data_IF_560708918852
#
_entry.id   IF_560708918852
#
_cell.length_a   1.000
_cell.length_b   1.000
_cell.length_c   1.000
_cell.angle_alpha   90.00
_cell.angle_beta   90.00
_cell.angle_gamma   90.00
#
_symmetry.space_group_name_H-M   'P 1'
#
loop_
_entity.id
_entity.type
_entity.pdbx_description
1 polymer ?
#
# COMPACT_ATOMS: atom_id res chain seq x y z
N UNK A 1 54.33 -14.37 20.49
CA UNK A 1 55.52 -15.34 19.53
C UNK A 1 56.81 -16.30 20.63
N UNK A 2 56.94 -17.07 21.01
CA UNK A 2 58.28 -17.57 21.37
C UNK A 2 59.31 -17.63 21.13
N UNK A 3 60.38 -17.27 22.02
CA UNK A 3 61.35 -17.40 21.97
C UNK A 3 62.82 -18.76 21.72
N UNK A 4 62.71 -19.04 20.63
CA UNK A 4 63.37 -20.35 20.36
C UNK A 4 65.11 -20.45 21.12
N UNK A 5 65.11 -21.06 21.35
CA UNK A 5 66.55 -21.63 22.11
C UNK A 5 67.58 -21.66 21.18
N UNK A 6 68.70 -21.31 21.36
CA UNK A 6 70.02 -21.76 20.01
C UNK A 6 70.81 -22.30 20.52
N UNK A 7 70.73 -23.62 20.02
CA UNK A 7 71.54 -25.01 20.39
C UNK A 7 73.06 -24.58 19.86
N UNK A 8 74.03 -24.60 20.59
CA UNK A 8 75.54 -24.42 20.14
C UNK A 8 76.11 -26.08 20.36
N UNK A 9 77.22 -26.47 19.38
CA UNK A 9 77.18 -27.73 19.45
C UNK A 9 78.58 -27.66 20.68
N UNK A 10 78.80 -28.79 21.51
CA UNK A 10 79.47 -29.08 21.91
C UNK A 10 81.18 -30.13 21.66
N UNK A 11 82.16 -30.07 21.29
CA UNK A 11 82.88 -30.96 20.39
C UNK A 11 83.89 -31.95 20.93
N UNK A 12 83.51 -31.63 22.74
CA UNK A 12 83.31 -33.30 23.36
C UNK A 12 82.66 -34.37 23.84
N UNK A 13 82.58 -34.96 23.72
CA UNK A 13 81.54 -36.74 23.88
C UNK A 13 81.64 -36.75 25.47
N UNK A 14 82.19 -36.28 26.48
CA UNK A 14 82.30 -36.97 27.73
C UNK A 14 81.02 -35.94 28.06
N UNK A 15 80.50 -36.95 29.40
CA UNK A 15 79.29 -36.10 30.32
C UNK A 15 79.89 -35.32 31.42
N UNK A 16 79.05 -34.06 31.41
CA UNK A 16 79.38 -32.68 31.96
C UNK A 16 78.89 -32.90 33.38
N UNK A 17 79.96 -32.64 34.08
CA UNK A 17 79.94 -32.89 35.59
C UNK A 17 79.90 -30.96 35.50
N UNK A 18 79.09 -30.85 36.82
CA UNK A 18 78.90 -29.28 37.18
C UNK A 18 79.01 -29.25 38.41
N UNK A 19 80.19 -28.27 38.27
CA UNK A 19 81.17 -27.51 38.92
C UNK A 19 80.43 -26.33 39.73
N UNK A 20 80.41 -26.03 40.95
CA UNK A 20 80.15 -24.13 41.34
C UNK A 20 81.17 -23.49 41.75
N UNK A 21 81.40 -22.67 41.02
CA UNK A 21 82.22 -21.39 41.45
C UNK A 21 81.97 -20.49 41.75
N UNK A 22 81.94 -19.80 43.01
CA UNK A 22 81.57 -18.15 43.46
C UNK A 22 82.59 -17.36 42.83
N UNK A 23 82.08 -16.11 42.55
CA UNK A 23 82.86 -14.90 41.70
C UNK A 23 82.25 -13.58 42.18
N UNK A 24 83.00 -12.45 42.61
CA UNK A 24 82.70 -11.25 42.50
C UNK A 24 81.76 -10.81 41.38
N UNK A 25 80.96 -9.41 41.64
CA UNK A 25 80.25 -9.07 40.11
C UNK A 25 81.35 -8.94 38.98
N UNK A 26 82.22 -7.98 39.62
CA UNK A 26 83.65 -7.95 38.28
C UNK A 26 84.11 -8.51 38.02
N UNK A 27 84.41 -10.23 38.43
CA UNK A 27 85.42 -11.35 38.11
C UNK A 27 83.90 -12.17 36.99
N UNK A 28 82.53 -11.67 37.32
CA UNK A 28 82.14 -12.54 36.55
C UNK A 28 81.74 -11.22 35.16
N UNK A 29 81.95 -10.32 35.60
CA UNK A 29 81.77 -9.19 34.44
C UNK A 29 83.14 -10.04 33.42
N UNK A 30 84.38 -9.92 33.84
CA UNK A 30 85.72 -10.43 33.33
C UNK A 30 85.65 -11.44 33.13
N UNK A 31 85.07 -12.42 33.11
CA UNK A 31 84.60 -13.78 32.79
C UNK A 31 84.18 -14.12 31.36
N UNK A 32 83.10 -13.03 31.65
CA UNK A 32 81.90 -12.51 29.87
C UNK A 32 82.37 -11.91 28.91
N UNK A 33 83.30 -11.05 29.50
CA UNK A 33 84.31 -10.36 28.05
C UNK A 33 85.29 -11.09 28.06
N UNK A 34 85.75 -11.95 28.47
CA UNK A 34 87.22 -12.88 28.16
C UNK A 34 86.34 -13.74 26.93
N UNK A 35 84.98 -14.49 27.77
CA UNK A 35 84.28 -15.51 26.79
C UNK A 35 84.02 -15.06 25.42
N UNK A 36 83.47 -13.65 25.64
CA UNK A 36 82.74 -12.95 24.22
C UNK A 36 83.99 -12.64 23.58
N UNK A 37 85.15 -12.15 23.89
CA UNK A 37 86.84 -12.10 22.52
C UNK A 37 86.86 -13.09 22.62
N UNK A 38 86.78 -14.08 23.03
CA UNK A 38 87.44 -15.81 22.17
C UNK A 38 86.14 -15.98 21.27
N UNK A 39 85.05 -15.59 21.54
CA UNK A 39 83.86 -16.19 20.81
C UNK A 39 83.02 -17.58 21.34
N UNK A 40 83.73 -17.84 23.16
CA UNK A 40 83.08 -18.90 23.27
C UNK A 40 82.34 -18.43 24.33
N UNK A 41 81.40 -19.91 24.89
CA UNK A 41 80.55 -20.16 25.84
C UNK A 41 81.50 -19.31 26.87
N UNK A 42 81.40 -18.75 28.29
CA UNK A 42 81.66 -18.75 29.82
C UNK A 42 82.24 -20.45 29.96
N UNK A 43 80.98 -21.71 29.91
CA UNK A 43 81.27 -22.90 30.39
C UNK A 43 82.19 -23.49 29.26
N UNK A 44 82.84 -23.14 28.22
CA UNK A 44 83.58 -23.97 26.59
C UNK A 44 84.84 -23.09 27.26
N UNK A 45 84.56 -21.94 27.85
CA UNK A 45 85.86 -20.94 28.31
C UNK A 45 86.64 -21.67 29.22
N UNK A 46 85.49 -22.17 30.62
CA UNK A 46 86.26 -23.00 31.76
C UNK A 46 86.82 -24.21 31.71
N UNK A 47 86.31 -24.62 30.47
CA UNK A 47 86.32 -25.94 30.40
C UNK A 47 87.99 -26.42 29.57
N UNK A 48 88.12 -25.66 28.71
CA UNK A 48 89.11 -24.94 27.94
C UNK A 48 90.55 -25.04 28.57
N UNK A 49 89.89 -23.70 29.59
CA UNK A 49 91.21 -23.72 30.20
C UNK A 49 91.38 -24.61 31.31
N UNK A 50 90.80 -25.27 31.83
CA UNK A 50 90.81 -26.87 32.49
C UNK A 50 91.20 -27.79 32.07
N UNK A 51 91.31 -28.05 30.60
CA UNK A 51 91.88 -28.87 29.92
C UNK A 51 93.40 -28.13 29.48
N UNK A 52 93.99 -27.57 29.95
CA UNK A 52 95.11 -26.41 29.20
C UNK A 52 95.43 -26.12 27.76
N UNK A 53 94.23 -26.53 27.41
CA UNK A 53 94.10 -25.46 25.64
C UNK A 53 93.64 -24.11 25.47
N UNK A 54 93.39 -23.69 26.43
CA UNK A 54 93.97 -21.92 26.83
C UNK A 54 94.60 -21.73 28.25
N UNK A 55 96.07 -21.35 28.27
CA UNK A 55 96.60 -20.39 29.36
C UNK A 55 96.27 -18.90 29.13
N UNK A 56 95.89 -18.48 30.61
CA UNK A 56 95.66 -17.30 30.58
C UNK A 56 97.20 -16.65 31.82
N UNK A 57 97.29 -16.18 30.49
CA UNK A 57 99.03 -15.25 30.22
C UNK A 57 98.38 -13.83 30.97
N UNK A 58 98.58 -13.03 32.28
CA UNK A 58 98.38 -12.01 32.84
C UNK A 58 100.10 -11.27 33.42
N UNK A 59 100.40 -10.22 32.66
CA UNK A 59 101.70 -9.70 33.15
C UNK A 59 101.82 -9.52 34.44
N UNK A 60 100.50 -9.38 35.21
CA UNK A 60 100.15 -9.10 36.56
C UNK A 60 99.73 -9.08 37.77
N UNK A 61 99.75 -11.04 37.15
CA UNK A 61 99.08 -11.71 38.13
C UNK A 61 100.12 -12.25 39.47
N UNK A 62 99.54 -12.24 40.52
CA UNK A 62 100.63 -12.48 41.67
C UNK A 62 100.68 -14.17 41.79
N UNK A 63 100.30 -14.70 40.79
CA UNK A 63 100.13 -16.74 41.18
C UNK A 63 99.97 -16.74 39.56
N UNK A 64 101.16 -17.91 39.27
CA UNK A 64 100.45 -18.17 37.73
C UNK A 64 100.88 -19.80 38.09
N UNK A 65 99.51 -20.65 38.01
CA UNK A 65 99.75 -22.03 37.82
C UNK A 65 99.99 -22.30 36.78
N UNK A 66 101.09 -23.19 36.33
CA UNK A 66 101.57 -24.07 34.67
C UNK A 66 100.28 -25.49 35.35
N UNK A 67 99.68 -25.75 34.11
CA UNK A 67 99.40 -27.53 34.52
C UNK A 67 100.16 -28.08 33.30
N UNK A 68 101.15 -28.31 33.41
CA UNK A 68 102.28 -29.15 33.16
C UNK A 68 101.84 -30.81 32.81
N UNK A 69 101.65 -31.10 32.14
CA UNK A 69 100.99 -32.48 32.17
C UNK A 69 102.51 -33.67 32.36
N UNK A 70 101.65 -34.27 33.00
CA UNK A 70 103.01 -35.01 33.35
C UNK A 70 103.31 -35.98 32.35
N UNK A 71 104.55 -36.74 31.77
CA UNK A 71 105.04 -38.08 31.82
C UNK A 71 104.59 -39.10 32.99
N UNK A 72 104.84 -40.11 33.00
CA UNK A 72 104.41 -41.07 33.62
C UNK A 72 106.10 -41.31 35.08
N UNK A 73 105.17 -41.42 36.54
CA UNK A 73 105.67 -42.37 37.46
C UNK A 73 106.37 -41.52 38.65
N UNK A 74 105.44 -42.07 40.15
CA UNK A 74 106.20 -42.16 41.09
C UNK A 74 106.65 -41.28 42.77
N UNK A 75 105.95 -41.38 43.75
CA UNK A 75 106.66 -41.79 45.29
C UNK A 75 107.29 -41.21 46.48
N UNK A 76 107.18 -41.19 47.87
CA UNK A 76 108.28 -40.78 48.54
C UNK A 76 107.51 -39.97 49.76
N UNK A 77 108.21 -39.64 51.05
CA UNK A 77 107.77 -38.85 52.16
C UNK A 77 108.46 -38.90 53.72
N UNK A 78 108.53 -38.14 54.64
CA UNK A 78 108.03 -38.15 56.07
C UNK A 78 109.58 -37.81 57.29
N UNK A 79 109.80 -37.19 58.75
CA UNK A 79 109.07 -36.64 59.35
C UNK A 79 110.02 -36.96 60.94
N UNK A 80 109.55 -35.55 62.00
CA UNK A 80 110.21 -35.41 63.65
C UNK A 80 111.46 -35.10 64.51
N UNK A 81 110.87 -34.67 65.83
CA UNK A 81 111.91 -35.45 66.82
C UNK A 81 112.07 -34.34 68.48
N UNK A 82 111.64 -34.67 69.21
CA UNK A 82 112.10 -34.89 70.79
C UNK A 82 113.22 -33.80 71.75
N UNK A 83 113.01 -34.06 73.14
CA UNK A 83 114.17 -34.19 74.13
C UNK A 83 114.00 -33.33 75.26
N UNK A 84 115.43 -34.26 76.95
CA UNK A 84 114.58 -33.58 78.30
C UNK A 84 116.24 -34.16 79.43
N UNK A 85 116.23 -33.43 80.61
CA UNK A 85 117.19 -33.86 81.23
C UNK A 85 117.05 -33.45 83.01
N UNK A 86 117.82 -33.85 83.97
CA UNK A 86 117.86 -33.53 85.44
C UNK A 86 119.13 -34.13 86.51
N UNK A 87 119.53 -33.52 87.48
CA UNK A 87 120.40 -34.25 88.77
C UNK A 87 120.32 -34.07 90.12
N UNK A 88 121.53 -34.72 90.70
CA UNK A 88 121.83 -34.95 92.56
C UNK A 88 123.11 -35.58 93.06
N UNK A 89 123.23 -35.37 94.38
CA UNK A 89 124.94 -36.14 94.78
C UNK A 89 124.60 -36.01 96.33
N UNK A 90 125.53 -36.68 97.03
CA UNK A 90 125.59 -37.74 99.13
C UNK A 90 126.77 -37.07 99.86
N UNK A 91 126.97 -38.31 101.08
CA UNK A 91 127.67 -37.90 101.77
C UNK A 91 128.44 -39.07 102.56
N UNK A 92 129.63 -39.19 103.59
CA UNK A 92 130.53 -39.89 103.83
C UNK A 92 130.81 -39.68 105.25
N UNK A 93 131.89 -40.49 106.20
CA UNK A 93 132.00 -40.06 107.52
C UNK A 93 133.94 -40.44 108.02
N UNK A 94 134.16 -40.23 109.11
CA UNK A 94 134.82 -40.78 110.08
C UNK A 94 136.27 -40.18 110.64
N UNK A 95 136.80 -40.56 111.76
CA UNK A 95 137.17 -41.53 112.78
C UNK A 95 138.71 -41.77 113.72
N UNK A 96 138.16 -42.41 115.06
CA UNK A 96 138.84 -42.25 115.96
C UNK A 96 140.68 -41.69 116.61
N UNK A 97 141.11 -42.07 117.55
CA UNK A 97 141.30 -43.29 118.27
C UNK A 97 142.89 -42.17 120.05
N UNK A 98 142.87 -43.27 120.94
CA UNK A 98 144.17 -42.95 121.74
C UNK A 98 144.55 -42.08 122.86
N UNK A 99 144.91 -42.54 123.67
CA UNK A 99 145.83 -43.02 124.99
C UNK A 99 146.15 -43.24 126.09
N UNK A 100 146.82 -43.73 127.31
CA UNK A 100 147.24 -43.14 128.54
C UNK A 100 148.51 -43.67 129.43
N UNK A 101 149.27 -43.01 130.03
CA UNK A 101 149.72 -44.65 131.16
C UNK A 101 150.28 -43.21 132.50
N UNK A 102 150.64 -44.36 133.35
CA UNK A 102 151.05 -44.19 134.88
C UNK A 102 152.69 -44.45 135.65
N UNK A 103 153.35 -44.24 136.21
CA UNK A 103 154.44 -45.00 137.10
C UNK A 103 154.60 -43.80 137.89
N UNK A 104 155.00 -45.06 139.07
CA UNK A 104 155.70 -44.31 140.62
C UNK A 104 157.41 -44.69 139.84
N UNK A 105 158.13 -44.74 141.28
CA UNK A 105 157.99 -44.65 142.37
C UNK A 105 159.03 -43.85 143.08
N UNK A 106 159.42 -43.99 144.82
CA UNK A 106 160.52 -42.73 145.33
C UNK A 106 161.32 -43.59 146.13
N UNK A 107 162.16 -42.89 146.80
CA UNK A 107 163.55 -43.68 147.46
C UNK A 107 164.26 -42.21 148.58
N UNK A 108 164.38 -42.60 149.49
CA UNK A 108 165.59 -41.96 150.74
C UNK A 108 166.74 -41.48 150.46
N UNK A 109 167.27 -39.68 150.32
CA UNK A 109 168.33 -39.85 150.26
C UNK A 109 169.42 -38.56 151.25
N UNK A 110 168.39 -37.76 151.64
CA UNK A 110 169.36 -36.76 151.96
C UNK A 110 170.72 -35.77 151.16
N UNK A 111 170.09 -34.62 151.08
CA UNK A 111 170.86 -33.38 151.29
C UNK A 111 170.48 -32.23 150.93
N UNK A 112 170.75 -30.95 151.43
CA UNK A 112 170.47 -29.84 151.63
C UNK A 112 169.75 -29.34 150.25
N UNK A 113 170.36 -29.51 149.51
CA UNK A 113 169.59 -28.41 147.89
C UNK A 113 168.59 -29.30 147.70
N UNK A 114 167.68 -30.39 147.84
CA UNK A 114 166.47 -30.50 147.31
C UNK A 114 165.40 -29.79 147.28
N UNK A 115 165.60 -28.59 148.47
CA UNK A 115 164.41 -28.03 148.93
C UNK A 115 164.20 -27.18 148.05
N UNK A 116 164.79 -26.30 146.97
CA UNK A 116 164.88 -25.26 146.07
C UNK A 116 164.56 -26.01 144.99
N UNK A 117 164.39 -27.13 144.34
CA UNK A 117 163.71 -27.30 143.10
C UNK A 117 162.30 -27.40 143.50
N UNK A 118 162.07 -28.33 144.59
CA UNK A 118 160.68 -28.79 144.67
C UNK A 118 159.78 -27.60 144.73
N UNK A 119 160.15 -26.11 145.03
CA UNK A 119 159.65 -24.98 145.42
C UNK A 119 159.57 -24.06 143.84
N UNK A 120 160.45 -24.32 142.80
CA UNK A 120 160.35 -24.08 141.73
C UNK A 120 158.84 -24.54 141.16
N UNK A 121 159.08 -26.15 140.84
CA UNK A 121 158.13 -26.99 140.16
C UNK A 121 156.58 -26.73 140.68
N UNK A 122 156.32 -26.63 141.81
CA UNK A 122 155.16 -25.95 142.44
C UNK A 122 154.79 -24.58 141.59
N UNK A 123 155.97 -23.69 141.39
CA UNK A 123 155.44 -22.20 140.81
C UNK A 123 155.06 -22.91 139.45
N UNK A 124 155.64 -23.85 138.66
CA UNK A 124 155.19 -23.77 137.16
C UNK A 124 153.73 -24.34 137.08
N UNK A 125 153.65 -25.60 138.35
CA UNK A 125 152.59 -25.71 138.58
C UNK A 125 150.97 -24.85 138.43
N UNK A 126 151.34 -23.44 139.64
CA UNK A 126 150.69 -22.60 139.56
C UNK A 126 150.31 -22.25 138.12
N UNK A 127 151.09 -21.67 137.62
CA UNK A 127 151.30 -21.06 136.15
C UNK A 127 150.46 -21.89 135.20
N UNK A 128 150.42 -23.15 134.79
CA UNK A 128 149.69 -24.13 134.36
C UNK A 128 148.49 -24.13 134.60
N UNK A 129 147.90 -24.11 135.66
CA UNK A 129 146.77 -24.17 136.77
C UNK A 129 145.89 -22.47 136.31
N UNK A 130 147.07 -21.55 136.12
CA UNK A 130 146.05 -20.38 135.58
C UNK A 130 145.53 -20.24 134.21
N UNK A 131 146.97 -20.80 132.81
CA UNK A 131 146.64 -20.47 131.83
C UNK A 131 145.39 -21.83 131.23
N UNK A 132 144.98 -22.79 132.31
CA UNK A 132 144.45 -23.76 131.85
C UNK A 132 142.78 -23.20 132.40
N UNK A 133 143.36 -22.28 133.42
CA UNK A 133 141.52 -21.75 133.93
C UNK A 133 141.45 -20.72 132.87
N UNK A 134 141.85 -19.82 132.53
CA UNK A 134 141.91 -18.67 131.03
C UNK A 134 141.69 -19.46 130.13
N UNK A 135 142.26 -20.47 129.30
CA UNK A 135 141.69 -21.31 128.91
C UNK A 135 140.18 -21.63 128.45
N UNK A 136 139.78 -22.25 129.86
CA UNK A 136 138.74 -22.92 130.07
C UNK A 136 137.63 -21.50 129.71
N UNK A 137 137.96 -20.03 130.44
CA UNK A 137 137.33 -18.95 130.22
C UNK A 137 136.88 -18.55 128.86
N UNK A 138 137.96 -18.76 128.19
CA UNK A 138 138.28 -18.12 126.88
C UNK A 138 137.00 -19.28 125.85
N UNK A 139 136.94 -21.00 126.06
CA UNK A 139 136.01 -21.41 125.54
C UNK A 139 134.83 -21.35 126.10
N UNK A 140 134.51 -21.10 127.03
CA UNK A 140 133.38 -20.87 127.79
C UNK A 140 132.80 -19.40 126.70
N UNK A 141 133.38 -18.69 126.60
CA UNK A 141 133.12 -17.37 125.86
C UNK A 141 132.94 -17.65 124.55
N UNK A 142 133.84 -18.34 123.95
CA UNK A 142 133.47 -19.35 122.27
C UNK A 142 132.08 -19.68 122.77
N UNK A 143 132.07 -20.72 123.36
CA UNK A 143 130.56 -21.54 123.60
C UNK A 143 129.33 -20.70 123.65
N UNK A 144 129.71 -19.25 124.42
CA UNK A 144 128.18 -18.87 124.52
C UNK A 144 127.86 -17.95 123.03
N UNK A 145 129.29 -17.42 122.72
CA UNK A 145 128.93 -16.94 121.31
C UNK A 145 128.12 -17.33 120.50
N UNK A 146 128.95 -18.80 120.31
CA UNK A 146 128.56 -19.73 119.09
C UNK A 146 126.96 -20.30 119.98
N UNK A 147 126.67 -20.05 120.94
CA UNK A 147 125.06 -20.27 121.55
C UNK A 147 124.22 -19.00 120.84
N UNK A 148 124.85 -17.95 121.57
CA UNK A 148 123.51 -16.70 120.92
C UNK A 148 124.01 -16.89 119.11
N UNK A 149 124.73 -16.92 118.52
CA UNK A 149 124.58 -17.01 116.74
C UNK A 149 123.58 -17.88 115.94
N UNK A 150 123.79 -19.30 116.85
CA UNK A 150 122.62 -20.33 116.74
C UNK A 150 121.18 -20.13 117.35
N UNK A 151 121.08 -19.26 118.43
CA UNK A 151 120.06 -18.49 118.49
C UNK A 151 119.70 -17.35 117.17
N UNK A 152 120.52 -16.76 116.92
CA UNK A 152 119.99 -15.26 116.37
C UNK A 152 119.90 -16.35 114.69
N UNK A 153 120.28 -17.31 114.22
CA UNK A 153 120.17 -17.63 113.53
C UNK A 153 118.65 -18.55 113.23
N UNK A 154 118.61 -19.33 114.36
CA UNK A 154 117.25 -20.09 114.89
C UNK A 154 116.22 -18.89 114.73
N UNK A 155 115.99 -17.55 115.18
CA UNK A 155 115.20 -16.59 114.99
C UNK A 155 115.19 -16.43 113.61
N UNK A 156 116.16 -16.22 113.14
CA UNK A 156 115.95 -15.99 111.54
C UNK A 156 115.34 -16.60 110.51
N UNK A 157 115.68 -17.96 111.16
CA UNK A 157 115.35 -19.01 109.97
C UNK A 157 113.38 -19.03 111.20
N UNK A 158 113.43 -18.77 112.12
CA UNK A 158 111.92 -18.69 111.94
C UNK A 158 110.78 -17.36 111.51
N UNK A 159 111.98 -16.24 111.48
CA UNK A 159 111.48 -15.07 110.92
C UNK A 159 110.92 -15.54 109.21
N UNK A 160 111.95 -16.25 108.46
CA UNK A 160 111.63 -16.30 107.08
C UNK A 160 110.79 -17.52 107.22
N UNK A 161 110.49 -18.31 107.97
CA UNK A 161 109.42 -19.30 107.98
C UNK A 161 108.14 -18.74 108.04
N UNK A 162 107.49 -17.39 108.84
CA UNK A 162 106.93 -16.78 108.94
C UNK A 162 106.59 -15.81 106.99
N UNK A 163 107.19 -16.04 106.85
CA UNK A 163 107.36 -14.54 106.30
C UNK A 163 107.01 -15.39 104.55
N UNK A 164 107.51 -16.62 104.64
CA UNK A 164 107.09 -17.84 103.76
C UNK A 164 105.85 -18.17 103.90
N UNK A 165 105.26 -18.57 105.07
CA UNK A 165 104.03 -18.74 105.04
C UNK A 165 102.85 -17.50 104.93
N UNK A 166 103.00 -16.30 104.79
CA UNK A 166 102.81 -15.06 104.62
C UNK A 166 102.51 -14.90 103.06
N UNK A 167 103.50 -15.12 102.63
CA UNK A 167 103.88 -15.33 100.65
C UNK A 167 102.30 -16.50 99.96
N UNK A 168 103.06 -17.44 100.83
CA UNK A 168 102.29 -18.68 100.32
C UNK A 168 100.17 -18.32 100.72
N UNK A 169 100.42 -17.70 101.63
CA UNK A 169 99.16 -16.68 102.04
C UNK A 169 98.37 -15.55 100.54
N UNK A 170 98.90 -15.13 100.29
CA UNK A 170 98.91 -14.01 99.68
C UNK A 170 98.92 -14.91 98.20
N UNK A 171 99.72 -15.81 97.80
CA UNK A 171 99.96 -16.52 96.22
C UNK A 171 98.19 -17.14 96.34
N UNK A 172 98.22 -17.73 97.12
CA UNK A 172 96.97 -18.57 97.38
C UNK A 172 95.51 -17.55 97.28
N UNK A 173 95.76 -16.41 97.70
CA UNK A 173 94.55 -15.59 97.66
C UNK A 173 94.34 -14.86 96.46
N UNK A 174 95.68 -14.60 95.82
CA UNK A 174 95.73 -14.02 94.54
C UNK A 174 95.54 -14.92 93.21
N UNK A 175 95.64 -16.20 93.56
CA UNK A 175 94.65 -17.18 92.58
C UNK A 175 93.31 -17.54 93.11
N UNK A 176 93.11 -17.10 94.22
CA UNK A 176 91.16 -16.82 94.11
C UNK A 176 90.65 -15.95 93.20
N UNK A 177 91.50 -14.95 93.80
CA UNK A 177 90.71 -13.62 92.73
C UNK A 177 91.01 -13.43 91.39
N UNK A 178 92.29 -14.40 90.77
CA UNK A 178 92.12 -14.19 89.63
C UNK A 178 91.67 -15.40 88.59
N UNK A 179 90.64 -16.63 89.94
CA UNK A 179 89.33 -17.78 89.15
C UNK A 179 88.24 -17.27 89.39
N UNK A 180 87.76 -15.90 90.10
CA UNK A 180 86.68 -15.69 90.40
C UNK A 180 86.52 -14.34 89.28
N UNK A 181 87.82 -13.48 88.96
CA UNK A 181 87.65 -12.75 87.63
C UNK A 181 87.48 -13.60 86.69
N UNK A 182 88.32 -14.75 86.32
CA UNK A 182 88.28 -15.46 85.40
C UNK A 182 86.54 -16.05 85.10
N UNK A 183 86.38 -16.30 86.43
CA UNK A 183 84.54 -17.12 86.38
C UNK A 183 83.93 -15.29 86.20
N UNK A 184 84.14 -14.87 86.24
CA UNK A 184 83.20 -13.57 86.23
C UNK A 184 83.72 -13.22 85.09
N UNK A 185 84.83 -12.96 83.86
CA UNK A 185 85.29 -12.44 82.48
C UNK A 185 84.20 -13.77 81.69
N UNK A 186 83.96 -14.84 81.61
CA UNK A 186 83.52 -15.81 81.21
C UNK A 186 82.33 -15.23 81.27
N UNK A 187 81.62 -15.09 82.45
CA UNK A 187 80.06 -15.03 82.55
C UNK A 187 79.56 -13.66 81.63
N UNK A 188 80.60 -12.78 81.82
CA UNK A 188 80.36 -11.21 81.15
C UNK A 188 79.85 -11.70 79.78
N UNK A 189 81.02 -12.76 79.25
CA UNK A 189 81.14 -13.18 77.80
C UNK A 189 79.45 -13.65 77.30
N UNK A 190 79.23 -14.90 77.85
CA UNK A 190 78.33 -15.49 78.08
C UNK A 190 77.03 -14.51 77.84
N UNK A 191 76.94 -13.56 78.72
CA UNK A 191 75.75 -12.66 78.83
C UNK A 191 76.10 -11.92 77.41
N UNK A 192 76.83 -11.27 76.95
CA UNK A 192 77.16 -10.43 75.94
C UNK A 192 77.25 -11.43 74.75
N UNK A 193 77.19 -12.31 74.59
CA UNK A 193 76.54 -13.34 73.63
C UNK A 193 75.14 -13.44 73.35
N UNK A 194 74.58 -13.62 74.45
CA UNK A 194 73.20 -14.08 74.64
C UNK A 194 72.68 -12.81 74.04
N UNK A 195 72.73 -11.90 74.77
CA UNK A 195 72.79 -10.15 74.53
C UNK A 195 72.58 -9.77 72.49
N UNK A 196 73.72 -10.40 72.35
CA UNK A 196 73.63 -10.14 70.75
C UNK A 196 73.00 -11.09 69.90
N UNK A 197 72.70 -12.16 70.67
CA UNK A 197 71.90 -12.94 69.96
C UNK A 197 70.18 -12.64 70.09
N UNK A 198 69.49 -11.85 71.21
CA UNK A 198 68.22 -11.46 71.27
C UNK A 198 68.81 -10.23 70.49
N UNK A 199 69.09 -9.18 70.20
CA UNK A 199 69.32 -8.32 69.05
C UNK A 199 68.93 -8.25 67.99
N UNK A 200 69.69 -9.21 67.43
CA UNK A 200 70.09 -10.53 66.17
C UNK A 200 68.22 -10.48 66.34
N UNK A 201 67.69 -11.11 66.78
CA UNK A 201 66.16 -11.68 66.85
C UNK A 201 65.32 -10.62 66.87
N UNK A 202 65.30 -9.74 67.76
CA UNK A 202 64.67 -8.24 67.90
C UNK A 202 64.75 -7.52 66.03
N UNK A 203 65.98 -7.41 65.64
CA UNK A 203 65.98 -7.30 64.40
C UNK A 203 65.31 -7.38 63.48
N UNK A 204 64.92 -9.13 63.67
CA UNK A 204 64.57 -10.10 62.73
C UNK A 204 62.88 -9.89 62.35
N UNK A 205 62.46 -9.62 63.52
CA UNK A 205 61.13 -9.63 63.95
C UNK A 205 60.71 -8.43 63.79
N UNK A 206 61.62 -7.03 63.97
CA UNK A 206 60.66 -5.61 63.47
C UNK A 206 60.69 -5.39 62.03
N UNK A 207 62.54 -6.37 61.21
CA UNK A 207 62.30 -6.32 59.66
C UNK A 207 60.82 -7.30 59.09
N UNK A 208 60.30 -8.18 59.75
CA UNK A 208 59.06 -9.07 59.64
C UNK A 208 58.03 -7.97 59.42
N UNK A 209 57.89 -7.39 61.12
CA UNK A 209 56.73 -6.63 60.85
C UNK A 209 56.55 -5.57 60.46
N UNK A 210 57.95 -4.89 59.01
CA UNK A 210 57.99 -3.98 58.72
C UNK A 210 57.51 -4.27 57.33
N UNK A 211 57.82 -5.26 56.90
CA UNK A 211 57.48 -5.98 55.82
C UNK A 211 55.71 -6.25 55.45
N UNK A 212 55.02 -7.03 56.83
CA UNK A 212 53.91 -7.50 56.88
C UNK A 212 53.19 -6.28 57.16
N UNK A 213 53.36 -4.85 57.84
CA UNK A 213 52.51 -3.38 57.24
C UNK A 213 52.98 -2.74 56.31
N UNK A 214 53.77 -2.85 55.25
CA UNK A 214 54.09 -2.47 53.89
C UNK A 214 52.68 -3.19 53.05
N UNK A 215 52.75 -4.76 53.06
CA UNK A 215 51.71 -5.75 52.65
C UNK A 215 50.44 -5.42 52.84
N UNK A 216 50.09 -5.29 54.22
CA UNK A 216 48.86 -4.92 55.17
C UNK A 216 48.62 -3.22 53.85
N UNK A 217 49.29 -2.51 54.10
CA UNK A 217 49.47 -0.75 53.61
C UNK A 217 49.19 -1.07 51.86
N UNK A 218 49.52 -1.89 51.57
CA UNK A 218 49.16 -2.01 49.45
C UNK A 218 47.91 -2.84 49.61
N UNK A 219 47.73 -4.37 50.15
CA UNK A 219 46.23 -4.34 50.27
C UNK A 219 45.60 -3.37 50.62
N UNK A 220 45.42 -2.44 51.54
CA UNK A 220 44.32 -1.42 52.21
C UNK A 220 44.24 -0.72 51.15
N UNK A 221 45.40 -0.30 50.53
CA UNK A 221 45.05 1.12 49.07
C UNK A 221 44.60 0.05 48.27
N UNK A 222 44.66 -1.26 47.48
CA UNK A 222 43.99 -2.03 46.36
C UNK A 222 42.53 -1.90 46.66
N UNK A 223 41.93 -2.55 48.04
CA UNK A 223 40.73 -2.64 48.80
C UNK A 223 40.13 -1.13 48.79
N UNK A 224 40.93 0.13 48.77
CA UNK A 224 40.63 1.79 48.78
C UNK A 224 39.65 1.88 47.12
N UNK A 225 40.95 1.04 46.22
CA UNK A 225 40.56 0.85 44.92
C UNK A 225 39.06 0.67 44.54
N UNK A 226 39.57 -0.91 44.69
CA UNK A 226 38.15 -1.20 44.23
C UNK A 226 37.10 -0.97 44.55
N UNK A 227 37.02 -0.43 46.03
CA UNK A 227 35.56 0.23 46.23
C UNK A 227 35.58 1.63 45.73
N UNK A 228 36.16 2.35 45.51
CA UNK A 228 36.04 3.23 44.61
C UNK A 228 35.56 3.16 43.21
N UNK A 229 36.45 1.82 42.14
CA UNK A 229 35.91 1.06 41.01
C UNK A 229 33.90 0.99 41.01
N UNK A 230 33.97 0.07 42.18
CA UNK A 230 33.00 -0.60 42.56
C UNK A 230 31.59 0.80 42.16
N UNK A 231 31.95 1.88 43.53
CA UNK A 231 30.94 2.92 43.72
C UNK A 231 30.83 3.72 42.87
N UNK A 232 31.45 3.80 41.12
CA UNK A 232 31.43 4.58 39.97
C UNK A 232 30.43 3.34 39.28
N UNK A 233 30.81 1.83 39.34
CA UNK A 233 29.97 1.20 38.66
C UNK A 233 28.77 0.86 39.16
N UNK A 234 28.17 1.59 40.36
CA UNK A 234 26.98 1.27 40.87
C UNK A 234 26.02 2.59 40.46
N UNK A 235 26.80 4.02 40.47
CA UNK A 235 26.19 4.84 39.93
C UNK A 235 26.34 4.97 38.08
N UNK A 236 26.92 4.39 37.75
CA UNK A 236 26.65 4.19 36.03
C UNK A 236 25.15 3.20 36.27
N UNK A 237 24.79 2.09 36.65
CA UNK A 237 23.73 1.31 36.37
C UNK A 237 22.77 1.88 37.00
N UNK A 238 22.68 2.92 38.48
CA UNK A 238 21.83 3.69 39.09
C UNK A 238 21.10 4.76 37.67
N UNK A 239 21.96 5.50 37.01
CA UNK A 239 21.85 6.26 35.94
C UNK A 239 21.35 5.23 34.30
N UNK A 240 21.87 4.34 34.23
CA UNK A 240 21.21 3.47 32.93
C UNK A 240 19.87 2.89 33.33
N UNK A 241 19.44 2.24 35.05
CA UNK A 241 18.12 2.08 35.03
C UNK A 241 17.26 2.98 35.02
N UNK A 242 17.69 4.78 35.53
CA UNK A 242 16.59 6.02 35.66
C UNK A 242 16.42 6.45 34.09
N UNK A 243 17.42 5.80 33.10
CA UNK A 243 17.06 5.96 31.39
C UNK A 243 16.40 4.83 30.89
N UNK A 244 16.46 3.92 31.40
CA UNK A 244 15.67 2.99 30.80
C UNK A 244 14.00 2.66 31.59
N UNK A 245 13.70 3.25 32.58
CA UNK A 245 12.99 3.91 33.35
C UNK A 245 11.80 4.94 32.79
N UNK A 246 12.58 5.76 32.15
CA UNK A 246 12.11 6.90 31.37
C UNK A 246 11.34 6.66 29.52
N UNK A 247 12.70 6.03 28.79
CA UNK A 247 12.24 5.18 27.93
C UNK A 247 10.89 3.98 28.10
N UNK A 248 11.33 3.39 28.97
CA UNK A 248 9.20 2.56 28.80
C UNK A 248 8.34 3.37 29.14
N UNK A 249 8.30 4.38 29.92
CA UNK A 249 7.29 5.51 30.21
C UNK A 249 7.19 5.89 28.89
N UNK A 250 7.76 6.86 28.25
CA UNK A 250 7.66 6.90 26.83
C UNK A 250 6.99 6.27 25.94
N UNK A 251 7.76 5.06 25.95
CA UNK A 251 6.82 3.64 24.92
C UNK A 251 5.63 3.27 25.46
N UNK A 252 5.22 3.58 26.62
CA UNK A 252 4.05 3.24 27.45
C UNK A 252 3.04 4.13 27.18
N UNK A 253 3.40 5.20 26.90
CA UNK A 253 2.44 6.88 26.54
C UNK A 253 1.98 6.56 24.91
N UNK A 254 3.23 6.02 24.18
CA UNK A 254 3.06 6.32 22.73
C UNK A 254 2.24 5.15 22.08
N UNK A 255 2.40 3.68 23.07
CA UNK A 255 1.14 2.23 22.48
C UNK A 255 0.17 3.03 23.09
N UNK A 256 -0.15 3.82 24.38
CA UNK A 256 -1.79 3.92 24.63
C UNK A 256 -2.19 4.83 23.86
N UNK A 257 -1.77 5.89 23.12
CA UNK A 257 -1.74 7.20 21.72
C UNK A 257 -1.74 5.84 20.78
N UNK A 258 -1.53 5.22 20.51
CA UNK A 258 -1.20 4.34 19.40
C UNK A 258 -2.94 3.28 19.68
N UNK A 259 -3.12 3.09 20.56
CA UNK A 259 -4.28 1.78 20.59
C UNK A 259 -5.78 2.77 20.96
N UNK A 260 -5.61 4.11 21.32
CA UNK A 260 -6.72 5.05 21.48
C UNK A 260 -6.42 6.09 19.77
N UNK A 261 -6.00 5.97 18.58
CA UNK A 261 -6.23 6.70 17.52
C UNK A 261 -6.60 4.96 16.47
N UNK A 262 -5.72 3.74 16.70
CA UNK A 262 -6.80 2.28 16.22
C UNK A 262 -8.35 2.29 16.84
N UNK A 263 -8.86 2.60 17.99
CA UNK A 263 -9.91 2.62 18.26
C UNK A 263 -10.84 3.59 17.34
N UNK A 264 -10.14 4.80 17.47
CA UNK A 264 -11.22 5.95 16.26
C UNK A 264 -11.39 5.75 15.05
N UNK A 265 -10.16 4.86 14.34
CA UNK A 265 -10.25 4.27 12.77
C UNK A 265 -11.22 3.31 12.90
N UNK A 266 -10.89 2.40 14.07
CA UNK A 266 -12.24 1.13 13.53
C UNK A 266 -13.70 2.14 13.90
N UNK A 267 -13.70 3.18 14.62
CA UNK A 267 -15.31 4.02 14.99
C UNK A 267 -15.49 4.48 13.39
N UNK A 268 -14.27 5.18 12.71
CA UNK A 268 -14.96 5.83 11.56
C UNK A 268 -15.34 5.02 10.46
N UNK A 269 -14.22 3.74 10.63
CA UNK A 269 -14.90 2.46 9.45
C UNK A 269 -16.00 2.33 9.55
N UNK A 270 -16.59 1.91 10.54
CA UNK A 270 -18.06 1.66 10.54
C UNK A 270 -19.10 2.92 10.44
N UNK A 271 -19.21 4.00 10.72
CA UNK A 271 -19.58 5.11 10.43
C UNK A 271 -19.57 4.74 8.74
N UNK A 272 -18.40 4.90 8.03
CA UNK A 272 -18.53 4.90 6.89
C UNK A 272 -19.07 3.66 6.18
N UNK A 273 -18.87 2.65 6.61
CA UNK A 273 -19.80 1.36 6.69
C UNK A 273 -20.99 1.44 6.54
N UNK A 274 -21.99 1.94 7.10
CA UNK A 274 -23.44 2.61 7.82
C UNK A 274 -24.08 3.14 6.44
N UNK A 275 -23.24 4.21 6.28
CA UNK A 275 -23.53 5.65 5.11
C UNK A 275 -23.64 5.08 3.70
N UNK A 276 -22.20 4.36 3.61
CA UNK A 276 -22.75 3.16 2.13
C UNK A 276 -23.55 1.89 2.20
N UNK A 277 -23.79 2.00 3.15
CA UNK A 277 -25.39 0.48 3.52
C UNK A 277 -26.41 1.33 3.08
N UNK A 278 -26.74 2.67 4.00
CA UNK A 278 -27.28 3.58 3.50
C UNK A 278 -27.83 4.33 2.30
N UNK A 279 -26.72 4.85 1.97
CA UNK A 279 -27.04 5.24 0.34
C UNK A 279 -27.12 4.11 -0.96
N UNK A 280 -26.58 3.25 -0.53
CA UNK A 280 -27.15 1.92 -1.21
C UNK A 280 -28.49 1.70 -1.27
N UNK A 281 -29.19 1.53 -0.23
CA UNK A 281 -30.63 1.30 0.18
C UNK A 281 -31.59 2.46 -0.93
N UNK A 282 -31.29 3.68 -0.60
CA UNK A 282 -31.67 4.86 -1.17
C UNK A 282 -31.21 4.80 -2.85
N UNK A 283 -30.46 4.28 -3.29
CA UNK A 283 -30.06 4.01 -4.63
C UNK A 283 -31.03 2.91 -5.15
N UNK A 284 -31.32 1.67 -4.13
CA UNK A 284 -31.78 0.71 -4.77
C UNK A 284 -33.64 1.41 -5.12
N UNK A 285 -34.11 1.97 -4.28
CA UNK A 285 -35.39 2.55 -4.02
C UNK A 285 -35.54 3.48 -5.00
N UNK A 286 -34.95 4.42 -5.55
CA UNK A 286 -34.33 5.63 -6.65
C UNK A 286 -34.90 4.69 -7.66
N UNK A 287 -33.95 3.19 -7.93
CA UNK A 287 -34.09 2.44 -9.17
C UNK A 287 -35.01 2.00 -9.10
N UNK A 288 -36.22 1.45 -8.00
CA UNK A 288 -37.46 1.17 -8.60
C UNK A 288 -38.44 1.73 -8.65
N UNK A 289 -38.23 2.97 -8.12
CA UNK A 289 -39.07 4.42 -8.33
C UNK A 289 -39.07 4.74 -9.98
N UNK A 290 -37.75 4.43 -10.36
CA UNK A 290 -37.51 5.17 -11.84
C UNK A 290 -38.36 3.99 -12.78
N UNK A 291 -38.09 2.61 -12.44
CA UNK A 291 -38.68 1.59 -12.90
C UNK A 291 -40.64 1.67 -13.14
N UNK A 292 -40.96 1.79 -11.94
CA UNK A 292 -42.17 2.23 -11.68
C UNK A 292 -42.76 4.06 -12.83
N UNK A 293 -42.12 4.41 -12.80
CA UNK A 293 -42.42 5.52 -13.62
C UNK A 293 -42.61 5.27 -15.18
N UNK A 294 -40.95 4.88 -15.57
CA UNK A 294 -41.13 4.27 -16.55
C UNK A 294 -42.17 3.29 -17.52
N UNK A 295 -42.39 2.34 -16.61
CA UNK A 295 -43.93 1.39 -16.67
C UNK A 295 -44.89 2.43 -16.79
N UNK A 296 -45.52 3.10 -15.92
CA UNK A 296 -46.35 4.33 -16.16
C UNK A 296 -46.56 5.19 -17.22
N UNK A 297 -45.29 5.83 -17.83
CA UNK A 297 -45.07 6.42 -18.93
C UNK A 297 -45.36 4.99 -20.20
N UNK A 298 -45.11 4.40 -20.46
CA UNK A 298 -45.92 3.22 -20.88
C UNK A 298 -46.83 2.76 -21.51
N UNK A 299 -47.51 2.62 -19.91
CA UNK A 299 -48.76 2.27 -20.13
C UNK A 299 -50.07 3.72 -20.43
N UNK A 300 -49.12 5.01 -20.52
CA UNK A 300 -50.08 5.82 -20.58
C UNK A 300 -49.65 6.38 -22.30
N UNK A 301 -48.55 6.17 -22.80
CA UNK A 301 -48.08 6.45 -24.60
C UNK A 301 -48.76 5.39 -25.06
N UNK A 302 -49.00 3.88 -24.50
CA UNK A 302 -50.24 3.07 -25.18
C UNK A 302 -51.73 3.07 -24.98
N UNK A 303 -52.32 4.02 -23.80
CA UNK A 303 -53.68 5.05 -23.66
C UNK A 303 -53.82 6.06 -25.45
N UNK A 304 -52.76 6.70 -24.55
CA UNK A 304 -52.76 7.64 -26.11
C UNK A 304 -53.09 7.26 -27.63
N UNK A 305 -52.29 6.09 -27.90
CA UNK A 305 -52.06 5.11 -29.13
C UNK A 305 -53.64 4.41 -29.22
N UNK A 306 -54.24 4.37 -28.41
CA UNK A 306 -55.82 3.39 -28.34
C UNK A 306 -56.97 4.42 -28.50
N UNK A 307 -56.72 5.91 -27.68
CA UNK A 307 -57.29 7.32 -27.76
C UNK A 307 -57.48 7.57 -29.25
N UNK A 308 -56.08 7.46 -29.71
CA UNK A 308 -55.36 8.60 -31.32
C UNK A 308 -56.71 7.64 -32.05
N UNK A 309 -56.22 6.22 -31.65
CA UNK A 309 -57.23 5.23 -32.79
C UNK A 309 -58.74 5.92 -32.88
N UNK A 310 -59.44 5.69 -31.64
CA UNK A 310 -60.82 6.00 -31.17
C UNK A 310 -61.16 6.88 -31.95
N UNK A 311 -60.22 8.07 -31.92
CA UNK A 311 -60.89 9.02 -32.26
C UNK A 311 -60.85 9.10 -34.19
N UNK A 312 -59.95 8.60 -34.60
CA UNK A 312 -59.95 8.41 -35.93
C UNK A 312 -61.00 7.49 -36.44
N UNK A 313 -61.48 6.95 -35.94
CA UNK A 313 -62.73 5.65 -36.02
C UNK A 313 -63.95 6.69 -35.77
N UNK A 314 -64.25 7.30 -35.27
CA UNK A 314 -65.54 7.92 -34.80
C UNK A 314 -65.47 9.38 -35.95
N UNK A 315 -63.92 9.82 -36.38
CA UNK A 315 -63.60 10.51 -37.56
C UNK A 315 -64.37 10.60 -38.79
N UNK A 316 -64.56 8.92 -38.81
CA UNK A 316 -64.42 7.92 -40.19
C UNK A 316 -66.08 7.93 -40.28
N UNK A 317 -66.65 7.79 -38.72
CA UNK A 317 -68.28 7.14 -38.99
C UNK A 317 -68.93 8.10 -39.00
N UNK A 318 -68.24 9.63 -38.60
CA UNK A 318 -68.88 11.03 -38.62
C UNK A 318 -69.15 11.64 -40.04
N UNK A 319 -67.78 11.34 -40.81
CA UNK A 319 -68.09 11.51 -41.81
C UNK A 319 -68.80 10.44 -43.30
N UNK A 320 -68.96 9.18 -42.78
CA UNK A 320 -69.70 8.19 -43.51
C UNK A 320 -71.44 8.78 -43.37
N UNK A 321 -71.78 8.81 -41.97
CA UNK A 321 -73.06 9.75 -41.82
C UNK A 321 -73.47 10.78 -42.18
N UNK A 322 -72.16 11.68 -42.43
CA UNK A 322 -72.31 13.10 -42.94
C UNK A 322 -72.48 12.69 -44.30
N UNK A 323 -71.89 11.59 -45.07
CA UNK A 323 -72.56 11.45 -46.73
C UNK A 323 -73.81 11.22 -46.93
N UNK A 324 -74.13 9.87 -46.31
CA UNK A 324 -75.78 9.39 -45.75
C UNK A 324 -76.43 10.63 -45.55
N UNK A 325 -75.98 11.76 -44.53
CA UNK A 325 -77.50 12.77 -44.72
C UNK A 325 -77.18 13.30 -45.85
N UNK A 326 -76.35 13.95 -46.94
CA UNK A 326 -76.25 14.86 -48.09
C UNK A 326 -76.98 13.91 -49.02
N UNK A 327 -76.82 12.64 -49.03
CA UNK A 327 -77.53 11.81 -49.77
C UNK A 327 -78.98 11.64 -49.63
N UNK A 328 -79.31 11.41 -48.47
CA UNK A 328 -81.19 11.70 -48.01
C UNK A 328 -81.65 12.56 -48.26
N UNK A 329 -80.73 14.05 -48.46
CA UNK A 329 -81.12 15.16 -48.37
C UNK A 329 -81.11 15.58 -49.85
N UNK A 330 -80.36 14.80 -51.06
CA UNK A 330 -80.55 14.86 -52.08
C UNK A 330 -81.61 14.05 -52.61
N UNK A 331 -81.86 13.01 -52.01
CA UNK A 331 -83.13 12.02 -52.31
C UNK A 331 -84.45 12.91 -51.84
N UNK A 332 -84.30 13.38 -50.47
CA UNK A 332 -85.71 14.23 -50.39
C UNK A 332 -85.98 15.41 -51.21
N UNK A 333 -85.02 16.06 -51.90
CA UNK A 333 -85.27 17.23 -52.61
C UNK A 333 -85.64 16.54 -54.31
N UNK A 334 -84.96 15.22 -54.72
CA UNK A 334 -85.80 14.56 -55.60
C UNK A 334 -86.97 14.02 -55.53
N UNK A 335 -87.31 13.55 -54.62
CA UNK A 335 -88.90 13.15 -53.91
C UNK A 335 -89.71 14.74 -54.01
N UNK A 336 -89.23 16.03 -53.74
CA UNK A 336 -89.98 17.28 -54.06
C UNK A 336 -90.32 17.64 -55.07
N UNK A 337 -89.00 17.77 -56.21
CA UNK A 337 -89.42 18.30 -57.79
C UNK A 337 -90.42 16.96 -58.66
N UNK A 338 -90.18 15.88 -57.60
CA UNK A 338 -91.17 14.60 -58.41
C UNK A 338 -92.92 14.90 -57.66
N UNK A 339 -92.83 14.99 -56.59
CA UNK A 339 -94.05 15.96 -56.05
C UNK A 339 -94.39 17.35 -56.90
N UNK A 340 -93.81 18.21 -56.98
CA UNK A 340 -94.37 19.22 -57.85
C UNK A 340 -94.44 18.95 -59.32
N UNK A 341 -94.13 18.06 -59.97
CA UNK A 341 -94.10 17.95 -61.33
C UNK A 341 -95.10 16.94 -61.48
N UNK A 342 -95.89 16.07 -60.10
CA UNK A 342 -96.81 15.29 -60.54
C UNK A 342 -98.34 16.31 -59.85
N UNK A 343 -97.83 17.26 -59.30
CA UNK A 343 -98.78 18.25 -58.94
C UNK A 343 -99.37 18.41 -60.31
N UNK A 344 -97.68 19.67 -60.82
CA UNK A 344 -98.20 20.09 -62.39
C UNK A 344 -99.11 19.47 -63.11
N UNK A 345 -98.60 17.75 -63.48
CA UNK A 345 -99.47 16.79 -64.27
C UNK A 345 -100.90 16.60 -63.84
N UNK A 346 -101.22 16.65 -62.48
CA UNK A 346 -102.40 16.37 -62.24
C UNK A 346 -103.55 17.86 -62.20
N UNK A 347 -102.63 19.15 -62.33
CA UNK A 347 -103.06 20.46 -62.28
C UNK A 347 -103.95 20.23 -63.69
N UNK A 348 -102.80 19.85 -64.96
CA UNK A 348 -102.66 20.03 -66.23
C UNK A 348 -104.12 18.87 -66.53
N UNK A 349 -104.15 17.60 -65.95
CA UNK A 349 -105.09 16.90 -66.13
C UNK A 349 -106.37 17.27 -65.82
N UNK A 350 -106.45 18.32 -64.89
CA UNK A 350 -107.78 18.35 -64.03
C UNK A 350 -108.11 20.02 -65.36
N UNK A 351 -107.90 20.73 -65.47
CA UNK A 351 -107.59 21.63 -66.40
C UNK A 351 -108.36 20.97 -67.97
N UNK A 352 -107.73 19.94 -68.30
CA UNK A 352 -108.02 19.23 -69.75
C UNK A 352 -109.36 18.16 -69.53
N UNK A 353 -109.93 17.64 -68.16
CA UNK A 353 -110.69 17.11 -67.77
C UNK A 353 -111.82 17.98 -68.06
N UNK A 354 -111.93 19.88 -67.13
CA UNK A 354 -112.76 20.90 -66.87
C UNK A 354 -113.11 20.78 -68.39
N UNK A 355 -112.35 21.34 -69.53
CA UNK A 355 -112.10 21.69 -70.87
C UNK A 355 -113.23 20.36 -71.99
N UNK A 356 -113.06 19.00 -71.33
CA UNK A 356 -113.85 17.71 -71.58
C UNK A 356 -115.10 18.04 -70.58
N UNK A 357 -115.36 18.37 -69.81
CA UNK A 357 -116.47 18.53 -69.17
C UNK A 357 -117.62 19.91 -70.02
N UNK A 358 -116.37 20.53 -70.20
CA UNK A 358 -117.27 22.31 -70.78
C UNK A 358 -118.16 21.95 -72.73
N UNK A 359 -116.79 20.75 -73.38
CA UNK A 359 -116.78 20.25 -74.15
C UNK A 359 -118.10 19.74 -74.37
N UNK A 360 -118.45 18.40 -73.63
CA UNK A 360 -119.22 17.39 -73.51
C UNK A 360 -120.62 18.25 -73.31
N UNK A 361 -120.33 19.68 -72.23
CA UNK A 361 -121.95 20.36 -71.82
C UNK A 361 -122.24 21.00 -73.61
N UNK A 362 -121.03 21.33 -74.09
CA UNK A 362 -121.38 21.89 -75.85
C UNK A 362 -122.25 21.39 -76.56
N UNK A 363 -121.67 19.82 -76.50
CA UNK A 363 -122.33 18.53 -77.53
C UNK A 363 -123.79 18.12 -76.81
N UNK A 364 -123.85 18.64 -75.57
CA UNK A 364 -125.18 18.22 -75.20
C UNK A 364 -125.82 19.04 -75.38
N UNK A 365 -125.47 20.33 -75.55
CA UNK A 365 -126.44 21.44 -75.99
C UNK A 365 -127.02 21.96 -77.41
N UNK A 366 -125.79 20.99 -78.19
CA UNK A 366 -126.06 20.89 -80.08
C UNK A 366 -126.71 19.64 -79.89
N UNK A 367 -126.67 18.74 -78.92
CA UNK A 367 -127.43 17.50 -79.63
C UNK A 367 -129.37 17.75 -78.69
N UNK A 368 -129.20 18.81 -78.16
CA UNK A 368 -130.49 19.17 -77.67
C UNK A 368 -131.42 20.28 -78.66
N UNK A 369 -130.69 20.82 -79.17
CA UNK A 369 -131.05 21.93 -80.36
C UNK A 369 -131.16 20.69 -81.79
N UNK A 370 -130.31 20.00 -81.78
CA UNK A 370 -131.10 19.02 -82.93
C UNK A 370 -131.97 18.28 -82.62
N UNK A 371 -132.59 17.73 -81.58
CA UNK A 371 -133.58 17.08 -80.67
C UNK A 371 -134.91 18.17 -80.95
N UNK A 372 -134.44 19.44 -80.54
CA UNK A 372 -135.97 20.69 -81.09
C UNK A 372 -135.73 20.81 -82.16
N UNK A 373 -134.81 20.70 -83.47
CA UNK A 373 -135.12 20.42 -84.75
C UNK A 373 -135.66 19.49 -85.43
N UNK A 374 -135.26 18.06 -84.71
CA UNK A 374 -136.11 17.01 -84.86
C UNK A 374 -137.21 16.82 -85.11
N UNK A 375 -138.08 17.13 -83.66
CA UNK A 375 -138.98 17.92 -83.61
C UNK A 375 -139.83 18.82 -84.04
N UNK A 376 -139.43 20.06 -84.37
CA UNK A 376 -140.01 20.79 -85.78
C UNK A 376 -140.12 19.65 -86.63
N UNK A 377 -139.34 18.94 -87.55
CA UNK A 377 -138.81 18.68 -88.67
C UNK A 377 -140.15 17.02 -88.94
N UNK A 378 -140.09 16.45 -87.61
CA UNK A 378 -141.44 16.02 -87.41
C UNK A 378 -143.13 16.13 -87.28
N UNK A 379 -143.21 17.24 -86.53
CA UNK A 379 -144.04 18.25 -86.73
C UNK A 379 -144.15 19.09 -88.26
N UNK A 380 -143.60 19.38 -88.84
CA UNK A 380 -143.86 19.22 -90.53
C UNK A 380 -143.61 18.18 -91.18
N UNK A 381 -143.81 17.09 -90.88
CA UNK A 381 -143.48 16.12 -91.51
C UNK A 381 -144.75 15.21 -91.12
N UNK A 382 -146.00 14.97 -90.05
CA UNK A 382 -147.15 15.23 -89.82
C UNK A 382 -148.07 16.29 -90.98
N UNK A 383 -148.02 17.23 -90.79
CA UNK A 383 -148.36 18.53 -91.64
C UNK A 383 -148.24 17.93 -93.21
N UNK A 384 -147.58 17.65 -93.67
CA UNK A 384 -146.95 17.11 -95.33
C UNK A 384 -147.45 15.90 -95.36
N UNK A 385 -147.87 14.93 -94.29
CA UNK A 385 -148.94 13.90 -94.57
C UNK A 385 -150.64 14.05 -94.35
N UNK A 386 -150.55 15.49 -93.27
CA UNK A 386 -152.38 15.76 -93.27
C UNK A 386 -152.56 16.42 -94.80
N UNK A 387 -151.60 16.82 -95.61
CA UNK A 387 -152.02 17.41 -97.19
C UNK A 387 -152.08 16.67 -98.08
N UNK A 388 -150.97 15.37 -98.42
CA UNK A 388 -151.08 14.24 -98.88
C UNK A 388 -152.29 13.72 -99.05
N UNK A 389 -153.22 13.08 -97.63
CA UNK A 389 -154.17 12.75 -97.10
C UNK A 389 -155.25 13.22 -97.88
N UNK A 390 -155.43 14.68 -98.02
CA UNK A 390 -156.76 15.58 -98.74
C UNK A 390 -156.31 15.14 -100.28
N UNK A 391 -154.58 15.20 -101.06
CA UNK A 391 -154.13 14.94 -102.02
C UNK A 391 -155.41 13.89 -102.82
N UNK A 392 -154.77 12.57 -101.89
CA UNK A 392 -155.62 11.04 -102.10
C UNK A 392 -156.89 11.44 -102.25
N UNK A 393 -157.70 11.88 -101.44
CA UNK A 393 -159.63 12.10 -101.78
C UNK A 393 -159.66 12.99 -102.62
N UNK A 394 -158.84 14.20 -103.00
CA UNK A 394 -159.47 14.62 -104.30
C UNK A 394 -158.97 13.58 -105.47
N UNK A 395 -158.11 13.00 -105.42
CA UNK A 395 -157.29 12.03 -106.33
C UNK A 395 -158.85 10.95 -106.86
N UNK A 396 -159.14 10.10 -106.05
CA UNK A 396 -159.98 9.51 -105.70
C UNK A 396 -161.95 9.97 -106.20
N UNK A 397 -161.72 11.07 -106.08
CA UNK A 397 -162.95 11.70 -106.76
C UNK A 397 -162.91 12.12 -108.42
N UNK A 398 -162.02 13.05 -108.58
CA UNK A 398 -161.33 12.84 -110.32
C UNK A 398 -161.20 11.14 -111.10
N UNK A 399 -160.70 10.18 -110.09
CA UNK A 399 -160.65 8.95 -111.22
C UNK A 399 -162.03 8.56 -111.23
N UNK A 400 -163.03 8.73 -110.43
CA UNK A 400 -164.49 8.31 -110.33
C UNK A 400 -165.33 9.19 -111.47
N UNK A 401 -164.67 10.01 -111.66
CA UNK A 401 -165.23 11.32 -112.86
C UNK A 401 -164.84 11.09 -114.01
N UNK A 402 -163.82 9.88 -114.64
CA UNK A 402 -163.42 9.79 -115.72
C UNK A 402 -164.05 8.23 -115.97
N UNK A 403 -163.95 7.71 -115.06
CA UNK A 403 -164.47 6.00 -115.61
C UNK A 403 -166.21 6.28 -116.05
N UNK A 404 -166.96 7.30 -115.50
CA UNK A 404 -168.06 7.68 -116.60
C UNK A 404 -168.03 8.54 -117.80
N UNK A 405 -166.80 9.12 -117.98
CA UNK A 405 -166.73 9.65 -119.31
C UNK A 405 -166.35 8.36 -120.29
N UNK A 406 -165.55 7.22 -119.89
CA UNK A 406 -164.56 6.27 -120.56
C UNK A 406 -166.19 5.59 -120.92
N UNK A 407 -167.36 5.32 -120.42
CA UNK A 407 -168.44 4.75 -120.59
C UNK A 407 -169.43 5.73 -121.86
N UNK A 408 -169.43 6.69 -121.57
CA UNK A 408 -169.42 7.96 -122.39
C UNK A 408 -169.15 7.36 -124.58
N UNK A 409 -167.78 7.62 -123.95
CA UNK A 409 -167.18 6.98 -125.38
C UNK A 409 -167.79 5.92 -125.83
N UNK A 410 -167.81 4.75 -125.24
CA UNK A 410 -167.93 3.71 -125.76
C UNK A 410 -168.98 3.36 -126.30
N UNK A 411 -170.22 4.01 -125.99
CA UNK A 411 -171.70 3.94 -126.83
C UNK A 411 -171.38 4.97 -127.62
N UNK A 412 -170.97 5.74 -128.13
CA UNK A 412 -170.54 6.55 -129.46
C UNK A 412 -169.72 6.20 -130.31
N UNK A 413 -168.65 4.93 -129.94
CA UNK A 413 -168.17 4.47 -131.06
C UNK A 413 -168.62 3.31 -131.90
N UNK A 414 -169.81 2.27 -131.43
CA UNK A 414 -170.80 1.85 -132.01
C UNK A 414 -171.64 1.95 -132.66
N UNK A 415 -172.10 3.37 -132.73
CA UNK A 415 -172.41 4.07 -133.84
C UNK A 415 -171.88 4.87 -134.41
N UNK A 416 -170.58 5.09 -134.99
CA UNK A 416 -169.92 5.48 -135.67
C UNK A 416 -169.39 5.00 -136.86
N UNK A 417 -169.69 3.02 -136.84
CA UNK A 417 -169.29 2.26 -138.30
C UNK A 417 -169.63 2.06 -139.12
N UNK A 418 -170.94 1.86 -139.15
CA UNK A 418 -172.32 1.49 -140.07
C UNK A 418 -172.22 2.84 -140.81
N UNK A 419 -171.76 3.69 -141.32
CA UNK A 419 -172.00 4.76 -142.60
C UNK A 419 -171.58 6.24 -141.97
N UNK A 420 -170.50 6.57 -143.43
CA UNK A 420 -171.08 6.99 -144.70
C UNK A 420 -169.83 7.81 -145.19
N UNK A 421 -169.06 7.71 -146.89
CA UNK A 421 -168.82 9.03 -147.67
C UNK A 421 -169.63 9.72 -148.35
N UNK A 422 -170.13 11.34 -148.26
CA UNK A 422 -168.81 11.88 -149.01
C UNK A 422 -168.94 13.41 -147.98
N UNK A 423 -168.87 14.41 -149.74
CA UNK A 423 -168.30 15.64 -149.12
C UNK A 423 -168.65 17.01 -149.57
N UNK A 424 -168.81 17.94 -149.43
CA UNK A 424 -168.40 19.20 -149.75
C UNK A 424 -169.03 21.13 -149.90
N UNK A 425 -168.60 21.84 -150.12
CA UNK A 425 -168.91 23.42 -150.31
C UNK A 425 -169.41 23.99 -149.23
N UNK A 426 -169.46 25.27 -149.19
CA UNK A 426 -169.76 26.41 -150.36
C UNK A 426 -168.58 28.10 -150.06
N UNK A 427 -168.76 28.65 -151.11
CA UNK A 427 -168.49 30.41 -150.53
C UNK A 427 -166.87 30.89 -150.15
N UNK A 428 -166.68 31.63 -150.92
CA UNK A 428 -166.75 32.55 -151.71
C UNK A 428 -167.18 34.21 -151.87
N UNK A 429 -165.91 35.08 -151.57
CA UNK A 429 -166.53 36.98 -151.66
C UNK A 429 -165.52 37.44 -151.24
N UNK A 430 -164.14 37.74 -152.24
CA UNK A 430 -163.58 38.69 -152.41
C UNK A 430 -162.58 39.17 -153.28
N UNK A 431 -163.15 38.36 -154.72
CA UNK A 431 -162.51 39.04 -155.89
C UNK A 431 -163.30 40.25 -156.47
N UNK A 432 -164.25 40.11 -156.17
CA UNK A 432 -165.10 41.05 -156.70
C UNK A 432 -164.57 43.00 -156.33
N UNK A 433 -163.99 42.69 -155.60
CA UNK A 433 -162.72 44.31 -154.57
C UNK A 433 -161.52 44.37 -155.46
N UNK A 434 -160.97 43.22 -156.34
CA UNK A 434 -160.17 43.80 -156.91
C UNK A 434 -160.57 43.82 -158.37
N UNK A 435 -161.36 43.51 -158.82
CA UNK A 435 -162.16 43.80 -160.31
C UNK A 435 -162.75 45.56 -160.03
N UNK A 436 -162.86 45.90 -159.12
CA UNK A 436 -163.45 47.41 -158.87
C UNK A 436 -162.25 48.34 -158.50
N UNK A 437 -160.93 47.75 -157.89
CA UNK A 437 -159.67 48.65 -158.02
C UNK A 437 -158.73 48.98 -159.63
N UNK A 438 -159.14 47.50 -159.80
CA UNK A 438 -158.30 48.14 -161.26
C UNK A 438 -159.54 48.25 -161.98
N UNK A 439 -159.96 48.25 -162.77
CA UNK A 439 -160.99 49.50 -163.22
C UNK A 439 -160.95 51.15 -162.81
N UNK A 440 -160.33 51.71 -161.46
CA UNK A 440 -160.03 52.88 -161.57
C UNK A 440 -158.70 52.89 -161.62
N UNK A 441 -158.13 51.86 -161.79
CA UNK A 441 -156.35 52.38 -162.41
C UNK A 441 -156.46 52.72 -163.70
N UNK A 442 -156.95 51.75 -164.43
CA UNK A 442 -156.66 52.21 -165.91
C UNK A 442 -157.39 53.55 -166.53
N UNK A 443 -158.40 53.44 -166.28
CA UNK A 443 -159.15 54.71 -165.77
C UNK A 443 -158.13 55.91 -166.16
N UNK A 444 -156.97 56.11 -165.46
CA UNK A 444 -156.24 57.43 -165.03
C UNK A 444 -155.44 57.14 -166.59
N UNK A 445 -154.80 55.82 -166.73
CA UNK A 445 -153.90 55.12 -167.90
C UNK A 445 -154.80 55.79 -169.39
N UNK A 446 -156.16 55.69 -169.58
CA UNK A 446 -157.10 56.24 -170.38
C UNK A 446 -156.69 57.95 -170.99
N UNK A 447 -156.64 58.47 -168.99
CA UNK A 447 -156.63 59.84 -169.55
C UNK A 447 -155.27 60.52 -169.80
N UNK A 448 -154.05 59.73 -169.51
CA UNK A 448 -152.85 59.89 -169.67
C UNK A 448 -152.96 59.66 -170.59
N UNK A 449 -153.13 58.64 -171.75
CA UNK A 449 -152.90 58.61 -173.45
C UNK A 449 -153.87 59.69 -174.08
N UNK A 450 -155.09 60.08 -173.77
CA UNK A 450 -155.62 61.22 -174.37
C UNK A 450 -154.77 62.65 -174.29
N UNK A 451 -153.94 62.42 -173.19
CA UNK A 451 -152.91 63.50 -173.31
C UNK A 451 -151.59 63.50 -174.26
N UNK A 452 -151.50 62.29 -174.50
CA UNK A 452 -150.57 61.77 -175.96
C UNK A 452 -151.20 62.07 -177.07
N UNK A 453 -152.44 61.70 -177.43
CA UNK A 453 -153.00 61.83 -178.67
C UNK A 453 -153.15 63.34 -179.24
N UNK A 454 -153.38 64.37 -178.13
CA UNK A 454 -153.19 66.00 -178.09
C UNK A 454 -151.82 66.51 -178.62
N UNK A 455 -150.94 65.61 -177.92
CA UNK A 455 -149.65 65.69 -178.17
C UNK A 455 -149.02 65.67 -179.62
N UNK A 456 -149.39 64.51 -179.80
CA UNK A 456 -148.97 64.48 -181.54
C UNK A 456 -150.13 65.02 -182.41
N UNK A 457 -151.55 65.22 -182.27
CA UNK A 457 -151.80 66.25 -182.85
C UNK A 457 -151.60 67.68 -182.69
N UNK A 458 -150.28 68.09 -181.74
CA UNK A 458 -149.58 69.54 -181.78
C UNK A 458 -148.21 69.01 -182.68
N UNK A 459 -147.89 67.98 -183.33
CA UNK A 459 -146.89 68.13 -184.14
C UNK A 459 -147.74 66.97 -185.49
N UNK A 460 -148.39 68.14 -185.69
CA UNK A 460 -148.96 69.24 -186.22
C UNK A 460 -148.29 69.21 -187.22
N UNK A 461 -148.83 69.19 -188.78
CA UNK A 461 -148.84 70.46 -189.61
C UNK A 461 -147.04 70.94 -190.27
N UNK A 462 -145.92 70.97 -189.39
CA UNK A 462 -145.16 71.26 -190.01
C UNK A 462 -144.58 70.50 -191.21
N UNK A 463 -145.01 69.00 -190.97
CA UNK A 463 -144.58 68.09 -192.54
C UNK A 463 -145.22 68.67 -194.01
N UNK A 464 -146.65 68.99 -193.49
CA UNK A 464 -147.53 69.38 -194.69
C UNK A 464 -146.91 70.94 -195.56
N UNK A 465 -147.07 71.80 -193.73
CA UNK A 465 -147.24 72.94 -194.24
C UNK A 465 -145.84 73.69 -193.95
N UNK A 466 -144.84 73.06 -193.89
CA UNK A 466 -143.28 73.22 -194.85
C UNK A 466 -143.35 72.95 -195.59
N UNK A 467 -143.73 72.73 -196.66
CA UNK A 467 -144.00 72.05 -198.09
C UNK A 467 -145.03 72.75 -198.88
N UNK A 468 -146.33 72.94 -198.12
CA UNK A 468 -147.15 74.09 -198.93
C UNK A 468 -147.20 75.76 -198.68
N UNK A 469 -146.12 76.20 -198.06
CA UNK A 469 -145.76 77.20 -197.66
C UNK A 469 -145.07 77.68 -199.55
N UNK A 470 -144.38 76.70 -199.91
CA UNK A 470 -144.24 76.97 -202.00
C UNK A 470 -145.70 77.40 -202.34
N UNK A 471 -145.84 78.43 -202.24
CA UNK A 471 -146.77 79.24 -203.65
C UNK A 471 -148.12 79.36 -203.35
N UNK A 472 -148.57 80.20 -203.48
CA UNK A 472 -149.63 81.34 -204.24
C UNK A 472 -150.92 81.16 -203.40
N UNK A 473 -151.95 82.44 -203.80
CA UNK A 473 -152.09 83.44 -204.47
C UNK A 473 -152.45 84.78 -203.68
N UNK A 474 -152.02 85.84 -204.15
CA UNK A 474 -152.34 87.41 -203.49
C UNK A 474 -152.97 87.22 -202.73
#
# INVERSE_FOLDING_TARGET
MAKKSRKTASQYSEGKSKVGISLTPTGIGLLTQMAQNTGLSRSELIERIARGNIAIACQQASMTIALENPPEANETSSNNGATKSQTKIQVIEGEQQLQADVSEPGGSGVSQEDYQSLQQQAKEQANVIEDLQKQLADQKSETAEQTESYQSLQQQAQEQATLVKKLQKELAEQKSETAEQTESYQSLQKQAKEQSNLVKKLQKELAEQKSETAEQTESYQSLQKQAKEQSNLVKKLQKELAEQKSETAEQTESYQSLQQQAKEQSNLVKKLQKQLAEQKSQTAEQTESYQSLQQQAKEQANLVKKLQKQLAEQKSETAEQTESYQSLQQQAKEQSNLIEELQQQLSEQKSLATQQVESNQALQHQAKEQSNLVEKLQKQLAEQQSQAAQQVESNQFLQQQTQDQEKRIAELEHQLSEQQSPANQPTESYESLKQHNHEQEDRIATLQKQIVELKRWATLGKAELNKRRSRRLF
#
